data_IF_151166227595
#
_entry.id   IF_151166227595
#
_cell.length_a   1.000
_cell.length_b   1.000
_cell.length_c   1.000
_cell.angle_alpha   90.00
_cell.angle_beta   90.00
_cell.angle_gamma   90.00
#
_symmetry.space_group_name_H-M   'P 1'
#
loop_
_entity.id
_entity.type
_entity.pdbx_description
1 polymer ?
#
# COMPACT_ATOMS: atom_id res chain seq x y z
N UNK A 1 -7.62 -61.75 27.60
CA UNK A 1 -7.15 -61.01 28.84
C UNK A 1 -6.59 -59.51 28.72
N UNK A 2 -7.30 -58.06 29.04
CA UNK A 2 -7.61 -56.85 28.80
C UNK A 2 -6.25 -56.48 28.54
N UNK A 3 -5.96 -55.58 28.14
CA UNK A 3 -5.19 -54.06 28.62
C UNK A 3 -6.19 -53.09 28.44
N UNK A 4 -5.64 -52.47 29.24
CA UNK A 4 -6.95 -51.22 30.07
C UNK A 4 -5.51 -50.03 29.62
N UNK A 5 -6.32 -49.56 28.39
CA UNK A 5 -5.69 -47.91 27.89
C UNK A 5 -5.96 -47.15 29.42
N UNK A 6 -4.80 -46.08 30.05
CA UNK A 6 -5.19 -45.18 30.46
C UNK A 6 -5.38 -43.87 29.90
N UNK A 7 -6.61 -43.33 29.70
CA UNK A 7 -6.34 -41.95 29.54
C UNK A 7 -5.44 -41.02 30.31
N UNK A 8 -4.69 -40.21 29.39
CA UNK A 8 -3.93 -39.26 30.37
C UNK A 8 -4.75 -37.82 29.79
N UNK A 9 -5.21 -37.02 30.94
CA UNK A 9 -5.56 -36.45 31.30
C UNK A 9 -4.64 -34.59 31.00
N UNK A 10 -5.71 -34.17 30.05
CA UNK A 10 -5.16 -32.82 29.88
C UNK A 10 -5.14 -31.77 31.12
N UNK A 11 -4.01 -31.46 31.38
CA UNK A 11 -3.88 -30.81 32.73
C UNK A 11 -2.13 -30.56 33.16
N UNK A 12 -1.48 -29.97 32.42
CA UNK A 12 -0.21 -29.11 32.74
C UNK A 12 0.43 -28.79 31.39
N UNK A 13 0.00 -27.78 30.99
CA UNK A 13 0.96 -26.64 29.98
C UNK A 13 0.51 -25.30 31.22
N UNK A 14 2.15 -25.77 31.44
CA UNK A 14 2.84 -24.65 32.46
C UNK A 14 3.15 -23.65 31.59
N UNK A 15 2.63 -22.28 31.74
CA UNK A 15 3.09 -20.74 31.29
C UNK A 15 4.53 -20.90 31.45
N UNK A 16 5.48 -21.53 30.65
CA UNK A 16 6.83 -20.86 30.50
C UNK A 16 6.94 -19.25 29.80
N UNK A 17 7.11 -18.58 30.76
CA UNK A 17 7.37 -17.38 29.61
C UNK A 17 8.81 -17.80 28.86
N UNK A 18 8.52 -17.91 27.68
CA UNK A 18 9.18 -17.55 26.68
C UNK A 18 9.92 -16.45 26.64
N UNK A 19 11.32 -16.10 27.42
CA UNK A 19 11.97 -14.50 27.32
C UNK A 19 12.24 -15.16 25.24
N UNK A 20 11.39 -13.96 24.93
CA UNK A 20 11.61 -12.99 23.38
C UNK A 20 12.80 -12.55 23.49
N UNK A 21 13.63 -14.03 22.74
CA UNK A 21 14.71 -13.17 22.36
C UNK A 21 14.87 -12.10 21.19
N UNK A 22 15.41 -11.03 22.01
CA UNK A 22 15.41 -9.71 21.28
C UNK A 22 16.90 -9.29 20.38
N UNK A 23 16.61 -9.33 19.02
CA UNK A 23 17.64 -8.65 17.77
C UNK A 23 18.23 -7.50 18.11
N UNK A 24 19.48 -7.17 18.17
CA UNK A 24 19.91 -5.99 18.09
C UNK A 24 20.06 -5.46 16.47
N UNK A 25 18.81 -4.25 15.95
CA UNK A 25 18.94 -3.99 14.73
C UNK A 25 20.24 -3.02 14.43
N UNK A 26 20.29 -1.84 15.49
CA UNK A 26 20.67 -0.78 14.91
C UNK A 26 21.37 -0.58 16.42
N UNK A 27 22.89 -0.25 16.53
CA UNK A 27 23.48 -0.08 17.45
C UNK A 27 24.15 1.76 17.56
N UNK A 28 24.10 2.49 18.22
CA UNK A 28 24.54 4.18 18.06
C UNK A 28 25.38 4.62 19.21
N UNK A 29 26.48 4.99 19.42
CA UNK A 29 26.89 5.74 20.26
C UNK A 29 26.85 7.35 19.90
N UNK A 30 26.57 7.54 21.21
CA UNK A 30 26.41 9.14 21.32
C UNK A 30 27.22 10.13 21.28
N UNK A 31 27.37 10.85 19.79
CA UNK A 31 29.06 11.74 19.93
C UNK A 31 29.46 12.67 21.29
N UNK A 32 30.46 13.09 21.63
CA UNK A 32 31.02 13.64 22.77
C UNK A 32 30.58 14.88 22.50
N UNK A 33 30.43 15.42 21.50
CA UNK A 33 30.02 17.22 21.45
C UNK A 33 28.55 17.05 21.06
N UNK A 34 27.81 16.10 21.12
CA UNK A 34 26.14 15.90 20.62
C UNK A 34 25.37 16.61 21.94
N UNK A 35 24.95 18.07 21.75
CA UNK A 35 24.03 18.82 22.82
C UNK A 35 22.90 17.71 22.98
N UNK A 36 21.90 18.06 24.70
CA UNK A 36 21.01 17.44 24.41
C UNK A 36 19.79 17.08 23.66
N UNK A 37 19.55 16.28 22.99
CA UNK A 37 18.38 16.22 22.30
C UNK A 37 16.86 15.13 22.45
N UNK A 38 16.23 15.37 22.14
CA UNK A 38 15.15 13.63 22.28
C UNK A 38 15.52 12.71 21.59
N UNK A 39 15.30 11.16 21.92
CA UNK A 39 15.86 10.32 21.34
C UNK A 39 15.33 10.59 20.29
N UNK A 40 13.91 10.85 20.19
CA UNK A 40 12.85 10.76 19.03
C UNK A 40 13.07 11.55 17.43
N UNK A 41 14.41 12.77 17.59
CA UNK A 41 14.58 13.25 17.21
C UNK A 41 16.12 13.08 16.67
N UNK A 42 16.84 12.77 17.78
CA UNK A 42 18.21 11.96 17.78
C UNK A 42 18.26 11.12 16.42
N UNK A 43 17.49 9.71 16.67
CA UNK A 43 17.83 8.78 15.66
C UNK A 43 16.55 9.08 14.51
N UNK A 44 15.71 9.87 14.36
CA UNK A 44 15.17 10.38 13.00
C UNK A 44 16.12 11.13 12.34
N UNK A 45 17.20 11.89 12.72
CA UNK A 45 18.45 12.59 12.09
C UNK A 45 19.86 11.28 11.27
N UNK A 46 19.38 9.81 12.08
CA UNK A 46 20.43 8.61 11.61
C UNK A 46 20.07 7.29 10.90
N UNK A 47 18.52 7.24 10.98
CA UNK A 47 18.23 5.97 11.03
C UNK A 47 17.11 6.52 9.48
N UNK A 48 17.72 6.11 8.05
CA UNK A 48 17.30 6.24 6.64
C UNK A 48 15.71 5.54 6.41
N UNK A 49 14.96 6.52 5.40
CA UNK A 49 13.91 5.84 5.81
C UNK A 49 12.60 5.03 6.77
N UNK A 50 13.02 6.22 7.91
CA UNK A 50 12.65 5.43 8.97
C UNK A 50 11.89 7.07 9.79
N UNK A 51 10.31 6.91 10.10
CA UNK A 51 10.10 8.09 10.40
C UNK A 51 9.74 8.22 11.45
N UNK A 52 9.58 9.40 12.36
CA UNK A 52 9.82 9.97 13.72
C UNK A 52 8.85 9.59 14.22
N UNK A 53 7.26 9.35 13.86
CA UNK A 53 6.10 8.52 14.66
C UNK A 53 6.97 7.01 14.68
N UNK A 54 7.11 6.19 13.86
CA UNK A 54 8.07 4.92 14.08
C UNK A 54 8.71 4.92 15.15
N UNK A 55 9.61 5.52 15.18
CA UNK A 55 10.18 5.35 16.36
C UNK A 55 10.00 5.79 18.08
N UNK A 56 9.17 6.91 17.48
CA UNK A 56 8.18 7.14 19.10
C UNK A 56 7.19 5.99 19.54
N UNK A 57 6.97 4.97 18.18
CA UNK A 57 6.08 4.08 19.23
C UNK A 57 7.26 2.73 19.00
N UNK A 58 8.29 2.40 18.62
CA UNK A 58 9.11 1.60 19.09
C UNK A 58 9.67 1.99 20.56
N UNK A 59 10.09 2.89 20.62
CA UNK A 59 10.03 3.73 22.40
C UNK A 59 9.59 3.40 23.05
N UNK A 60 7.93 3.52 23.02
CA UNK A 60 6.81 3.36 23.73
C UNK A 60 6.72 1.61 23.83
N UNK A 61 6.94 1.03 22.99
CA UNK A 61 6.97 -0.86 22.61
C UNK A 61 8.11 -1.10 23.36
N UNK A 62 9.05 -0.05 24.06
CA UNK A 62 10.58 -1.02 25.11
C UNK A 62 11.07 -1.35 23.99
N UNK A 63 11.22 -1.08 22.37
CA UNK A 63 12.12 -0.95 21.49
C UNK A 63 13.36 -0.70 21.39
N UNK A 64 13.79 0.65 21.89
CA UNK A 64 14.62 1.49 22.06
C UNK A 64 15.16 1.38 23.27
N UNK A 65 16.62 1.00 23.50
CA UNK A 65 17.29 1.39 24.80
C UNK A 65 18.19 2.21 24.90
N UNK A 66 18.82 2.89 25.53
CA UNK A 66 19.45 3.25 26.07
C UNK A 66 20.54 2.78 27.37
N UNK A 67 22.00 2.31 27.18
CA UNK A 67 22.91 1.83 28.21
C UNK A 67 22.09 0.48 28.79
N UNK A 68 21.52 -0.22 27.59
CA UNK A 68 20.34 -1.35 27.92
C UNK A 68 19.00 -1.38 28.73
N UNK A 69 18.27 -0.39 28.83
CA UNK A 69 17.49 0.03 29.84
C UNK A 69 16.44 0.57 28.87
N UNK A 70 15.41 0.49 28.53
CA UNK A 70 14.61 0.64 27.96
C UNK A 70 13.69 2.46 27.66
N UNK A 71 13.31 3.35 27.29
CA UNK A 71 13.19 4.47 27.34
C UNK A 71 12.21 5.60 26.46
N UNK A 72 11.74 5.84 26.85
CA UNK A 72 10.32 6.91 26.56
C UNK A 72 10.96 7.77 25.31
N UNK A 73 9.86 8.00 24.58
CA UNK A 73 10.32 9.06 22.90
C UNK A 73 11.03 10.43 23.79
N UNK A 74 10.27 10.83 24.76
CA UNK A 74 10.94 11.99 24.89
C UNK A 74 12.27 12.11 26.21
N UNK A 75 12.98 10.59 26.25
CA UNK A 75 14.20 10.81 26.60
C UNK A 75 15.14 11.77 25.54
N UNK A 76 16.06 12.18 26.11
CA UNK A 76 17.15 13.22 26.45
C UNK A 76 18.86 12.37 26.07
N UNK A 77 19.41 12.07 24.50
CA UNK A 77 20.17 11.64 24.69
C UNK A 77 21.25 12.21 25.25
N UNK A 78 22.34 11.70 26.04
CA UNK A 78 23.62 12.42 26.82
C UNK A 78 24.40 12.00 25.88
N UNK A 79 25.88 12.84 25.42
CA UNK A 79 27.33 12.32 24.85
C UNK A 79 27.26 11.16 25.97
N UNK A 80 28.18 9.78 24.88
CA UNK A 80 28.28 8.61 25.37
C UNK A 80 27.61 7.83 25.84
N UNK A 81 26.22 8.02 25.49
CA UNK A 81 25.15 7.12 25.70
C UNK A 81 24.70 6.07 24.69
N UNK A 82 25.10 4.72 24.63
CA UNK A 82 24.83 3.93 24.00
C UNK A 82 23.10 3.82 23.43
N UNK A 83 22.76 3.64 22.34
CA UNK A 83 21.37 3.31 21.51
C UNK A 83 21.32 2.37 20.97
N UNK A 84 20.43 0.98 21.55
CA UNK A 84 20.41 0.36 20.68
C UNK A 84 18.59 0.34 20.41
N UNK A 85 18.34 -0.18 19.52
CA UNK A 85 16.90 -0.42 18.67
C UNK A 85 16.77 -1.88 18.78
N UNK A 86 16.05 -2.86 19.32
CA UNK A 86 16.06 -4.08 19.60
C UNK A 86 14.79 -4.46 18.85
N UNK A 87 14.10 -5.66 18.26
CA UNK A 87 13.00 -6.34 17.53
C UNK A 87 13.04 -8.23 18.15
N UNK A 88 11.78 -8.36 18.13
CA UNK A 88 11.87 -9.69 18.67
C UNK A 88 12.20 -10.67 16.92
N UNK A 89 12.73 -9.99 15.77
CA UNK A 89 13.39 -10.92 15.06
C UNK A 89 14.27 -10.33 14.57
N UNK A 90 15.84 -10.98 13.91
CA UNK A 90 16.46 -10.82 13.85
C UNK A 90 16.80 -9.70 12.99
N UNK A 91 17.45 -8.70 12.50
CA UNK A 91 18.04 -8.25 11.33
C UNK A 91 17.46 -8.87 9.92
N UNK A 92 16.67 -8.18 9.45
CA UNK A 92 17.10 -8.54 8.06
C UNK A 92 17.30 -7.32 6.71
N UNK A 93 18.35 -7.83 6.24
CA UNK A 93 18.70 -7.18 5.14
C UNK A 93 17.64 -7.58 4.42
N UNK A 94 16.82 -6.88 3.54
CA UNK A 94 16.20 -7.40 2.46
C UNK A 94 16.94 -7.00 1.39
N UNK A 95 17.82 -8.13 1.19
CA UNK A 95 18.72 -7.76 0.07
C UNK A 95 17.49 -8.50 -1.38
N UNK A 96 17.65 -7.58 -2.37
CA UNK A 96 16.52 -7.83 -3.60
C UNK A 96 17.22 -8.72 -4.49
N UNK A 97 16.95 -9.58 -4.35
CA UNK A 97 16.83 -10.64 -5.38
C UNK A 97 16.57 -10.75 -6.92
N UNK A 98 17.30 -10.32 -7.19
CA UNK A 98 16.65 -10.63 -9.27
C UNK A 98 15.79 -11.69 -9.49
N UNK A 99 14.54 -11.42 -10.17
CA UNK A 99 13.67 -12.43 -10.48
C UNK A 99 12.85 -12.31 -11.76
N UNK A 100 13.91 -13.00 -12.90
CA UNK A 100 12.91 -13.53 -13.68
C UNK A 100 11.35 -13.14 -14.13
N UNK A 101 10.57 -12.12 -13.85
CA UNK A 101 8.77 -11.92 -13.58
C UNK A 101 8.59 -10.96 -15.23
N UNK A 102 7.23 -11.76 -15.60
CA UNK A 102 7.15 -10.96 -17.17
C UNK A 102 6.70 -9.54 -16.47
N UNK A 103 7.35 -8.40 -16.45
CA UNK A 103 6.39 -6.75 -16.70
C UNK A 103 6.26 -5.81 -17.96
N UNK A 104 4.78 -5.23 -17.48
CA UNK A 104 4.24 -4.87 -19.00
C UNK A 104 4.93 -3.87 -18.85
N UNK A 105 5.73 -3.32 -19.62
CA UNK A 105 6.05 -2.04 -19.60
C UNK A 105 5.74 -1.30 -20.91
N UNK A 106 4.74 0.23 -20.38
CA UNK A 106 4.33 1.31 -21.22
C UNK A 106 5.28 1.94 -21.68
N UNK A 107 6.16 2.59 -20.85
CA UNK A 107 7.48 3.44 -21.88
C UNK A 107 8.43 3.53 -20.57
N UNK A 108 9.66 3.38 -21.30
CA UNK A 108 11.39 3.48 -20.87
C UNK A 108 12.03 4.23 -21.75
N UNK A 109 12.80 4.97 -21.01
CA UNK A 109 14.26 5.45 -21.37
C UNK A 109 15.06 5.48 -20.44
N UNK A 110 15.92 6.20 -20.79
CA UNK A 110 17.42 6.51 -19.47
C UNK A 110 16.94 6.66 -18.21
N UNK A 111 16.20 7.09 -18.14
CA UNK A 111 16.09 8.19 -17.13
C UNK A 111 14.74 7.12 -15.86
N UNK A 112 13.33 7.00 -16.81
CA UNK A 112 12.25 6.42 -15.94
C UNK A 112 12.17 5.24 -16.84
N UNK A 113 10.92 4.21 -15.93
CA UNK A 113 10.35 3.31 -16.83
C UNK A 113 8.75 3.37 -15.74
N UNK A 114 7.61 3.09 -17.14
CA UNK A 114 6.61 3.18 -16.68
C UNK A 114 5.95 1.63 -16.62
N UNK A 115 5.61 1.35 -16.10
CA UNK A 115 4.90 0.13 -15.98
C UNK A 115 3.56 -0.31 -15.99
N UNK A 116 2.77 -1.30 -16.45
CA UNK A 116 1.66 -1.77 -16.21
C UNK A 116 1.40 -2.42 -15.36
N UNK A 117 1.44 -2.55 -13.67
CA UNK A 117 1.28 -3.73 -12.75
C UNK A 117 -0.37 -4.25 -13.07
N UNK A 118 0.35 -5.96 -12.68
CA UNK A 118 -0.79 -6.65 -12.56
C UNK A 118 -1.60 -6.97 -11.43
N UNK A 119 -2.93 -6.71 -11.38
CA UNK A 119 -2.97 -7.17 -9.74
C UNK A 119 -2.32 -8.65 -8.98
N UNK A 120 -2.43 -8.69 -8.17
CA UNK A 120 -1.74 -9.50 -7.15
C UNK A 120 -0.66 -9.76 -7.24
N UNK A 121 0.54 -8.48 -7.56
CA UNK A 121 1.93 -8.65 -7.30
C UNK A 121 2.20 -7.65 -6.65
N UNK A 122 2.54 -7.63 -5.50
CA UNK A 122 3.17 -6.49 -4.65
C UNK A 122 4.42 -5.02 -4.99
N UNK A 123 4.00 -4.38 -4.90
CA UNK A 123 5.34 -3.35 -5.45
C UNK A 123 6.55 -3.57 -4.47
N UNK A 124 6.77 -3.52 -3.31
CA UNK A 124 8.13 -3.76 -2.71
C UNK A 124 8.26 -4.68 -1.85
N UNK A 125 9.28 -5.55 -1.69
CA UNK A 125 9.56 -6.24 -0.62
C UNK A 125 8.98 -6.24 1.04
N UNK A 126 8.40 -6.96 1.42
CA UNK A 126 7.78 -6.40 2.88
C UNK A 126 7.70 -7.60 3.86
N UNK A 127 6.87 -7.74 4.96
CA UNK A 127 6.49 -8.45 5.68
C UNK A 127 5.28 -9.44 4.45
N UNK A 128 5.56 -11.20 4.88
CA UNK A 128 5.05 -12.22 3.85
C UNK A 128 4.98 -12.09 2.70
N UNK A 129 5.78 -11.39 2.06
CA UNK A 129 5.89 -10.86 0.74
C UNK A 129 7.50 -10.18 0.41
N UNK A 130 8.33 -11.34 0.71
CA UNK A 130 9.85 -11.00 0.60
C UNK A 130 10.71 -11.18 -1.12
N UNK A 131 9.62 -11.96 -1.80
CA UNK A 131 9.85 -12.24 -3.10
C UNK A 131 9.03 -11.92 -3.94
N UNK A 132 8.96 -12.02 -5.35
CA UNK A 132 7.71 -11.63 -5.96
C UNK A 132 7.25 -10.81 -6.44
N UNK A 133 7.98 -9.93 -6.39
CA UNK A 133 7.71 -8.31 -6.28
C UNK A 133 7.45 -7.51 -7.77
N UNK A 134 7.10 -6.66 -7.67
CA UNK A 134 7.58 -5.70 -8.72
C UNK A 134 9.57 -5.31 -8.41
N UNK A 135 9.30 -4.97 -7.59
CA UNK A 135 11.39 -4.62 -7.12
C UNK A 135 12.15 -5.62 -7.89
N UNK A 136 11.58 -6.81 -7.77
CA UNK A 136 12.61 -7.90 -7.84
C UNK A 136 12.52 -8.38 -9.35
N UNK A 137 11.06 -8.19 -10.12
CA UNK A 137 10.86 -8.15 -11.63
C UNK A 137 12.46 -7.13 -12.10
N UNK A 138 12.03 -5.96 -11.35
CA UNK A 138 12.60 -4.92 -12.23
C UNK A 138 14.46 -4.75 -12.14
N UNK A 139 14.79 -5.13 -10.62
CA UNK A 139 16.19 -5.53 -10.70
C UNK A 139 16.62 -6.35 -11.66
N UNK A 140 15.56 -7.86 -12.16
CA UNK A 140 16.11 -8.50 -13.25
C UNK A 140 16.50 -7.98 -14.43
N UNK A 141 15.72 -6.86 -15.07
CA UNK A 141 15.01 -6.08 -15.81
C UNK A 141 16.44 -5.39 -16.21
N UNK A 142 16.68 -4.53 -15.21
CA UNK A 142 17.87 -3.22 -14.90
C UNK A 142 19.13 -4.40 -14.99
N UNK A 143 19.62 -5.67 -14.60
CA UNK A 143 20.60 -5.86 -14.67
C UNK A 143 21.78 -5.78 -16.00
N UNK A 144 20.80 -5.96 -16.88
CA UNK A 144 21.27 -5.71 -18.24
C UNK A 144 21.56 -4.58 -18.98
N UNK A 145 21.28 -3.39 -18.31
CA UNK A 145 21.36 -2.14 -18.10
C UNK A 145 22.57 -1.42 -18.75
N UNK A 146 23.35 -0.48 -18.95
CA UNK A 146 24.32 -0.01 -19.06
C UNK A 146 24.70 0.50 -17.44
N UNK A 147 25.74 0.59 -16.98
CA UNK A 147 26.08 1.23 -15.70
C UNK A 147 25.47 2.63 -15.90
N UNK A 148 25.30 3.41 -14.74
CA UNK A 148 24.91 4.47 -14.70
C UNK A 148 26.09 5.06 -13.50
N UNK A 149 27.10 6.47 -13.99
CA UNK A 149 28.10 6.52 -12.75
C UNK A 149 29.15 5.10 -12.43
N UNK A 150 28.91 4.53 -13.10
CA UNK A 150 29.90 3.29 -12.95
C UNK A 150 29.00 2.21 -11.62
N UNK A 151 28.03 2.38 -11.57
CA UNK A 151 26.86 1.66 -10.80
C UNK A 151 26.02 0.99 -11.60
N UNK A 152 24.95 -0.20 -11.39
CA UNK A 152 23.92 -0.81 -11.76
C UNK A 152 23.12 0.05 -10.97
N UNK A 153 21.92 0.02 -12.15
CA UNK A 153 20.68 0.88 -12.08
C UNK A 153 19.84 0.21 -11.24
N UNK A 154 19.37 1.20 -9.90
CA UNK A 154 18.09 0.34 -9.07
C UNK A 154 16.84 1.05 -9.14
N UNK A 155 15.98 0.37 -8.85
CA UNK A 155 15.09 0.88 -9.21
C UNK A 155 14.18 2.16 -8.19
N UNK A 156 13.92 3.34 -8.64
CA UNK A 156 13.72 3.85 -7.97
C UNK A 156 12.36 4.16 -7.19
N UNK A 157 11.79 3.88 -6.53
CA UNK A 157 10.48 3.46 -5.96
C UNK A 157 10.13 5.14 -5.44
N UNK A 158 9.09 6.01 -6.00
CA UNK A 158 8.34 7.31 -5.93
C UNK A 158 7.23 7.06 -4.88
N UNK A 159 6.60 6.12 -5.36
CA UNK A 159 4.98 5.85 -4.96
C UNK A 159 4.66 4.11 -5.25
N UNK A 160 3.20 4.29 -4.98
CA UNK A 160 2.98 2.67 -5.14
C UNK A 160 1.58 2.67 -5.07
N UNK A 161 0.92 1.36 -5.66
CA UNK A 161 -0.35 0.91 -5.66
C UNK A 161 -0.59 -0.50 -4.99
N UNK A 162 -2.00 -1.05 -4.40
CA UNK A 162 -1.86 -1.88 -3.50
C UNK A 162 -1.84 -3.52 -4.63
N UNK A 163 -1.65 -4.40 -4.00
CA UNK A 163 -1.22 -5.49 -4.17
C UNK A 163 -2.13 -5.78 -5.88
N UNK A 164 -3.55 -6.24 -5.29
CA UNK A 164 -4.64 -5.74 -6.05
C UNK A 164 -5.01 -4.98 -6.54
N UNK A 165 -4.66 -3.85 -6.67
CA UNK A 165 -4.76 -3.02 -7.68
C UNK A 165 -3.72 -3.02 -8.89
N UNK A 166 -4.14 -3.14 -10.01
CA UNK A 166 -3.14 -2.85 -11.41
C UNK A 166 -3.26 -1.80 -11.86
N UNK A 167 -2.54 -1.55 -12.91
CA UNK A 167 -2.44 0.01 -13.81
C UNK A 167 -1.21 0.36 -13.60
N UNK A 168 -0.73 1.83 -13.73
CA UNK A 168 0.25 2.76 -14.01
C UNK A 168 1.06 2.87 -12.86
N UNK A 169 2.42 2.85 -12.93
CA UNK A 169 3.41 2.83 -12.23
C UNK A 169 4.68 3.50 -12.62
N UNK A 170 5.10 5.29 -11.71
CA UNK A 170 6.62 5.06 -12.71
C UNK A 170 7.41 4.91 -11.32
N UNK A 171 8.54 4.30 -12.78
CA UNK A 171 9.76 4.13 -11.42
C UNK A 171 11.27 4.75 -12.02
N UNK A 172 11.93 5.51 -11.22
CA UNK A 172 13.34 6.35 -11.20
C UNK A 172 14.02 5.21 -11.66
N UNK A 173 15.17 5.75 -12.75
CA UNK A 173 16.33 4.57 -12.85
C UNK A 173 17.90 5.05 -12.41
N UNK A 174 17.40 6.29 -11.73
CA UNK A 174 18.69 6.91 -11.16
C UNK A 174 17.88 7.74 -9.59
N UNK A 175 18.94 8.41 -8.92
CA UNK A 175 18.98 8.59 -8.05
C UNK A 175 18.26 10.39 -8.42
N UNK A 176 18.93 11.21 -9.31
CA UNK A 176 18.37 12.15 -9.28
C UNK A 176 16.76 12.47 -9.79
N UNK A 177 16.80 11.50 -10.87
CA UNK A 177 14.82 11.01 -11.22
C UNK A 177 14.53 11.02 -10.38
N UNK A 178 14.85 10.14 -9.00
CA UNK A 178 13.91 9.69 -8.09
C UNK A 178 13.97 10.60 -7.11
N UNK A 179 14.66 11.77 -7.17
CA UNK A 179 14.85 12.97 -6.03
C UNK A 179 13.50 13.62 -6.83
N UNK A 180 13.44 13.98 -8.09
CA UNK A 180 12.66 14.78 -8.81
C UNK A 180 11.15 14.36 -8.73
N UNK A 181 10.82 13.43 -9.11
CA UNK A 181 10.00 12.54 -9.30
C UNK A 181 9.13 12.52 -7.79
N UNK A 182 9.54 12.19 -6.73
CA UNK A 182 9.54 12.40 -5.20
C UNK A 182 9.25 13.69 -5.02
N UNK A 183 9.76 14.45 -5.21
CA UNK A 183 9.28 16.28 -5.26
C UNK A 183 7.75 16.31 -6.09
N UNK A 184 7.86 15.53 -7.44
CA UNK A 184 6.41 16.08 -7.91
C UNK A 184 5.41 15.59 -7.17
N UNK A 185 5.56 13.85 -6.71
CA UNK A 185 4.55 13.82 -5.88
C UNK A 185 4.06 14.48 -4.64
N UNK A 186 5.27 15.01 -3.86
CA UNK A 186 5.03 16.07 -2.90
C UNK A 186 4.00 17.48 -3.21
N UNK A 187 4.64 17.97 -4.40
CA UNK A 187 3.86 19.40 -4.50
C UNK A 187 2.80 19.17 -5.69
N UNK A 188 2.22 17.51 -5.89
CA UNK A 188 0.95 17.27 -5.98
C UNK A 188 1.06 17.94 -7.52
N UNK A 189 1.75 17.68 -8.61
CA UNK A 189 2.15 18.00 -10.09
C UNK A 189 2.23 17.13 -10.74
N UNK A 190 1.78 15.54 -10.32
CA UNK A 190 1.46 14.48 -11.01
C UNK A 190 -0.07 13.94 -11.09
N UNK A 191 -0.98 13.93 -12.38
CA UNK A 191 -2.18 13.50 -12.27
C UNK A 191 -2.44 12.37 -12.08
N UNK A 192 -3.19 11.54 -11.28
CA UNK A 192 -3.52 10.01 -11.17
C UNK A 192 -4.78 9.75 -11.22
N UNK A 193 -5.42 9.30 -12.27
CA UNK A 193 -6.77 8.70 -12.60
C UNK A 193 -6.86 7.28 -12.46
N UNK A 194 -7.87 6.89 -11.78
CA UNK A 194 -8.75 5.65 -11.51
C UNK A 194 -9.73 5.33 -12.14
N UNK A 195 -9.60 4.02 -12.60
CA UNK A 195 -11.44 3.63 -12.79
C UNK A 195 -11.41 2.49 -11.40
N UNK A 196 -12.66 2.69 -11.54
CA UNK A 196 -13.22 1.82 -10.34
C UNK A 196 -14.95 1.42 -10.38
N UNK A 197 -15.31 0.17 -10.24
CA UNK A 197 -16.40 -0.12 -10.10
C UNK A 197 -16.98 -0.49 -8.22
N UNK A 198 -17.74 -0.13 -8.20
CA UNK A 198 -18.49 0.51 -6.68
C UNK A 198 -19.66 0.05 -6.36
N UNK A 199 -19.99 -0.58 -5.23
CA UNK A 199 -21.70 -0.80 -4.71
C UNK A 199 -22.34 0.55 -4.52
N UNK A 200 -23.66 0.51 -5.46
CA UNK A 200 -24.61 1.63 -5.68
C UNK A 200 -24.46 2.28 -6.46
N UNK A 201 -25.42 3.18 -6.86
CA UNK A 201 -25.80 4.20 -7.56
C UNK A 201 -25.76 5.96 -6.76
N UNK A 202 -25.06 7.07 -7.37
CA UNK A 202 -24.91 7.66 -7.14
C UNK A 202 -26.07 9.03 -7.80
N UNK A 203 -26.78 9.68 -6.70
CA UNK A 203 -27.42 10.94 -6.94
C UNK A 203 -27.01 11.97 -8.06
N UNK A 204 -25.54 12.28 -8.04
CA UNK A 204 -25.29 13.37 -8.74
C UNK A 204 -24.21 12.48 -9.25
N UNK A 205 -23.72 13.29 -10.58
CA UNK A 205 -22.55 12.48 -12.14
C UNK A 205 -21.29 12.81 -11.41
N UNK A 206 -20.92 13.83 -10.23
CA UNK A 206 -19.55 14.07 -10.10
C UNK A 206 -19.55 14.14 -8.17
N UNK A 207 -18.45 13.99 -7.88
CA UNK A 207 -18.14 14.62 -6.42
C UNK A 207 -16.53 14.81 -5.71
N UNK A 208 -16.39 15.26 -4.58
CA UNK A 208 -15.54 15.00 -3.43
C UNK A 208 -15.71 14.60 -2.14
N UNK A 209 -14.68 13.44 -1.86
CA UNK A 209 -14.56 12.91 -1.29
C UNK A 209 -13.34 13.48 -0.06
N UNK A 210 -13.93 14.14 0.62
CA UNK A 210 -12.72 14.97 1.96
C UNK A 210 -12.58 14.23 3.29
N UNK A 211 -11.76 13.72 3.75
CA UNK A 211 -11.37 13.62 5.75
C UNK A 211 -10.13 12.99 5.64
N UNK A 212 -9.21 12.80 6.76
CA UNK A 212 -8.63 12.55 7.38
C UNK A 212 -8.46 10.74 7.14
N UNK A 213 -8.07 10.17 6.38
CA UNK A 213 -7.25 8.53 6.42
C UNK A 213 -6.51 8.41 7.49
N UNK A 214 -6.63 7.65 8.53
CA UNK A 214 -5.98 6.77 9.37
C UNK A 214 -6.22 5.34 9.59
N UNK A 215 -5.14 4.62 10.27
CA UNK A 215 -5.56 3.48 10.61
C UNK A 215 -6.52 3.44 11.81
N UNK A 216 -7.52 2.39 11.55
CA UNK A 216 -8.76 2.02 12.46
C UNK A 216 -8.14 1.46 13.93
N UNK A 217 -8.36 2.03 14.95
CA UNK A 217 -8.22 2.27 16.37
C UNK A 217 -8.32 0.82 16.45
N UNK A 218 -10.29 0.25 16.01
CA UNK A 218 -10.77 -1.19 16.47
C UNK A 218 -9.64 -2.43 16.05
N UNK A 219 -9.38 -1.84 14.08
CA UNK A 219 -8.27 -3.14 13.81
C UNK A 219 -7.51 -2.27 12.90
N UNK A 220 -6.07 -2.18 12.97
CA UNK A 220 -5.00 -1.82 12.71
C UNK A 220 -4.47 -2.76 11.37
N UNK A 221 -5.09 -3.27 10.52
CA UNK A 221 -5.05 -3.63 9.31
C UNK A 221 -5.99 -2.96 8.20
N UNK A 222 -6.47 -1.70 9.03
CA UNK A 222 -7.89 -1.36 7.96
C UNK A 222 -7.64 0.21 8.13
N UNK A 223 -7.50 0.91 7.49
CA UNK A 223 -7.77 2.11 7.05
C UNK A 223 -9.45 2.83 7.31
N UNK A 224 -9.66 3.89 7.73
CA UNK A 224 -10.75 4.83 8.12
C UNK A 224 -10.46 6.12 8.11
N UNK A 225 -11.82 6.60 7.27
CA UNK A 225 -11.65 7.74 7.32
C UNK A 225 -11.98 8.58 9.03
N UNK A 226 -11.68 9.73 9.78
CA UNK A 226 -11.66 10.19 10.80
C UNK A 226 -12.32 12.03 10.26
N UNK A 227 -13.38 11.95 11.11
CA UNK A 227 -13.79 13.58 10.88
C UNK A 227 -13.55 14.60 10.93
N UNK A 228 -12.60 14.46 11.90
CA UNK A 228 -11.66 15.76 12.70
C UNK A 228 -10.28 15.76 12.29
N UNK A 229 -9.23 16.59 12.69
CA UNK A 229 -7.75 16.89 12.37
C UNK A 229 -7.37 16.03 13.41
N UNK A 230 -7.96 15.35 14.37
CA UNK A 230 -7.38 14.81 15.44
C UNK A 230 -6.22 13.60 15.17
N UNK A 231 -6.66 12.80 14.16
CA UNK A 231 -5.89 11.67 13.84
C UNK A 231 -6.05 11.18 11.86
N UNK A 232 -4.90 10.89 11.72
CA UNK A 232 -5.07 10.11 10.23
C UNK A 232 -4.51 11.99 9.19
N UNK A 233 -4.06 11.51 8.30
CA UNK A 233 -3.61 12.75 7.31
C UNK A 233 -4.94 13.18 6.40
N UNK A 234 -5.07 14.39 6.24
CA UNK A 234 -6.06 14.80 4.66
C UNK A 234 -5.41 14.15 3.63
N UNK A 235 -6.93 13.75 2.74
CA UNK A 235 -7.24 13.21 2.14
C UNK A 235 -8.37 13.72 0.86
N UNK A 236 -8.21 13.58 -0.29
CA UNK A 236 -8.93 14.34 -1.35
C UNK A 236 -9.77 13.77 -2.09
N UNK A 237 -10.25 13.10 -2.67
CA UNK A 237 -10.47 12.06 -4.10
C UNK A 237 -11.71 12.83 -4.98
N UNK A 238 -11.53 13.33 -5.82
CA UNK A 238 -12.84 13.30 -6.71
C UNK A 238 -13.63 12.37 -7.47
N UNK A 239 -14.30 12.69 -7.64
CA UNK A 239 -14.93 11.27 -8.43
C UNK A 239 -16.04 11.57 -9.90
N UNK A 240 -15.76 11.07 -10.83
CA UNK A 240 -17.14 11.38 -12.08
C UNK A 240 -17.52 9.94 -12.33
N UNK A 241 -19.03 9.40 -12.29
CA UNK A 241 -19.58 8.92 -12.74
C UNK A 241 -19.24 8.51 -14.14
N UNK A 242 -18.98 7.14 -14.95
CA UNK A 242 -18.38 6.89 -16.00
C UNK A 242 -20.27 6.15 -16.69
N UNK A 243 -20.36 5.26 -15.84
CA UNK A 243 -21.93 4.49 -16.19
C UNK A 243 -22.38 3.80 -15.00
N UNK A 244 -23.30 4.08 -15.51
CA UNK A 244 -24.67 3.31 -13.93
C UNK A 244 -25.04 2.25 -14.20
N UNK A 245 -24.96 1.00 -13.59
CA UNK A 245 -25.62 -0.43 -13.95
C UNK A 245 -26.68 -0.56 -12.85
N UNK A 246 -27.16 0.45 -12.19
CA UNK A 246 -28.92 0.65 -11.05
C UNK A 246 -27.69 -0.10 -9.66
N UNK A 247 -27.75 -1.16 -9.37
CA UNK A 247 -26.95 -1.82 -8.27
C UNK A 247 -25.24 -1.35 -8.50
N UNK A 248 -24.40 -1.63 -9.12
CA UNK A 248 -23.43 -1.04 -9.18
C UNK A 248 -22.93 0.51 -10.26
N UNK A 249 -21.68 0.90 -10.14
CA UNK A 249 -21.51 2.08 -10.91
C UNK A 249 -20.03 1.71 -11.10
N UNK A 250 -19.51 2.01 -12.67
CA UNK A 250 -18.29 2.45 -13.32
C UNK A 250 -17.95 4.25 -12.81
N UNK A 251 -17.02 4.28 -12.23
CA UNK A 251 -16.40 5.51 -11.64
C UNK A 251 -14.93 5.84 -12.05
N UNK A 252 -14.73 7.02 -12.56
CA UNK A 252 -13.70 7.44 -12.66
C UNK A 252 -12.87 8.24 -11.34
N UNK A 253 -11.60 8.52 -10.73
CA UNK A 253 -11.63 8.84 -9.60
C UNK A 253 -9.69 9.64 -9.94
N UNK A 254 -9.81 10.90 -9.39
CA UNK A 254 -8.84 11.94 -9.51
C UNK A 254 -8.19 12.03 -8.41
N UNK A 255 -6.84 11.68 -7.70
CA UNK A 255 -6.20 12.11 -6.22
C UNK A 255 -5.56 13.46 -6.34
N UNK A 256 -5.82 14.30 -5.79
CA UNK A 256 -4.63 15.34 -4.94
C UNK A 256 -3.59 14.82 -4.32
N UNK A 257 -4.62 13.43 -3.26
CA UNK A 257 -3.92 13.06 -2.18
C UNK A 257 -3.68 11.49 -2.64
N UNK A 258 -2.13 11.03 -1.74
CA UNK A 258 -2.25 9.51 -2.00
C UNK A 258 -2.08 8.91 -0.77
N UNK A 259 -2.92 8.51 0.01
CA UNK A 259 -2.56 7.57 1.00
C UNK A 259 -2.95 6.36 0.97
N UNK A 260 -2.74 5.66 1.84
CA UNK A 260 -2.83 3.61 1.56
C UNK A 260 -4.19 3.67 1.57
N UNK A 261 -4.79 2.84 0.99
CA UNK A 261 -5.98 2.36 0.68
C UNK A 261 -7.50 3.89 0.21
N UNK A 262 -6.68 4.78 0.01
CA UNK A 262 -7.34 6.11 -0.19
C UNK A 262 -8.82 5.85 -0.77
N UNK A 263 -8.43 5.47 -2.24
CA UNK A 263 -9.97 5.23 -3.13
C UNK A 263 -10.78 4.17 -1.85
N UNK A 264 -10.61 2.87 -1.59
CA UNK A 264 -11.62 2.00 -1.12
C UNK A 264 -12.18 2.61 0.41
N UNK A 265 -11.35 3.73 1.06
CA UNK A 265 -11.69 4.21 2.50
C UNK A 265 -12.86 4.95 2.25
N UNK A 266 -12.39 6.24 0.95
CA UNK A 266 -13.35 6.94 0.83
C UNK A 266 -14.83 6.58 0.38
N UNK A 267 -15.09 5.45 -0.41
CA UNK A 267 -15.82 5.23 -0.87
C UNK A 267 -16.69 4.18 -0.02
N UNK A 268 -15.81 3.40 1.01
CA UNK A 268 -16.66 2.97 1.55
C UNK A 268 -17.38 3.65 3.32
N UNK A 269 -16.43 4.95 3.11
CA UNK A 269 -16.91 6.39 3.95
C UNK A 269 -18.10 6.77 3.78
N UNK A 270 -18.17 6.98 2.42
CA UNK A 270 -19.26 7.15 1.93
C UNK A 270 -20.78 6.31 1.30
N UNK A 271 -20.47 4.57 1.94
CA UNK A 271 -21.48 3.98 1.57
C UNK A 271 -21.52 3.20 0.05
N UNK A 272 -20.63 3.17 -0.46
CA UNK A 272 -20.17 2.93 -2.05
C UNK A 272 -18.62 1.71 -1.70
N UNK A 273 -18.79 0.86 -1.33
CA UNK A 273 -17.53 0.25 -1.15
C UNK A 273 -17.33 -0.31 -2.41
N UNK A 274 -15.69 -0.46 -2.83
CA UNK A 274 -15.54 -1.19 -4.01
C UNK A 274 -16.01 -2.42 -4.25
N UNK A 275 -16.79 -2.92 -5.37
CA UNK A 275 -17.13 -4.29 -6.19
C UNK A 275 -16.02 -5.56 -5.67
N UNK A 276 -15.81 -5.95 -5.11
CA UNK A 276 -15.33 -7.55 -4.28
C UNK A 276 -14.00 -7.01 -3.50
N UNK A 277 -14.17 -5.97 -2.46
CA UNK A 277 -13.25 -5.72 -1.27
C UNK A 277 -13.35 -6.19 -0.47
N UNK A 278 -12.92 -7.48 0.07
CA UNK A 278 -12.78 -8.11 1.18
C UNK A 278 -12.56 -7.67 2.54
N UNK A 279 -11.59 -6.70 2.68
CA UNK A 279 -11.04 -5.61 3.65
C UNK A 279 -12.51 -4.32 3.91
N UNK A 280 -12.89 -3.90 3.02
CA UNK A 280 -13.43 -3.12 2.93
C UNK A 280 -15.38 -3.19 2.74
N UNK A 281 -15.60 -4.99 3.11
CA UNK A 281 -17.05 -5.17 2.89
C UNK A 281 -17.65 -4.97 1.25
N UNK A 282 -16.92 -4.94 0.46
CA UNK A 282 -17.60 -5.09 -1.29
C UNK A 282 -17.79 -6.36 -1.47
N UNK A 283 -17.36 -7.47 -0.94
CA UNK A 283 -17.25 -8.63 -1.29
C UNK A 283 -18.52 -9.48 -0.79
N UNK A 284 -19.43 -8.85 -0.19
CA UNK A 284 -20.94 -9.60 -0.38
C UNK A 284 -21.71 -8.27 -1.22
N UNK A 285 -23.33 -9.04 -1.18
CA UNK A 285 -23.88 -8.01 -1.55
C UNK A 285 -24.95 -7.14 -1.45
N UNK A 286 -24.29 -5.81 -1.83
CA UNK A 286 -25.04 -5.22 -0.71
C UNK A 286 -26.02 -4.30 -1.23
N UNK A 287 -26.40 -4.12 -2.73
CA UNK A 287 -27.67 -3.79 -3.43
C UNK A 287 -28.08 -4.50 -4.28
N UNK A 288 -29.33 -4.43 -4.59
CA UNK A 288 -29.99 -5.53 -5.99
C UNK A 288 -31.07 -6.28 -5.31
N UNK A 289 -31.44 -7.58 -4.84
CA UNK A 289 -32.69 -8.52 -5.66
C UNK A 289 -32.10 -9.63 -4.42
N UNK A 290 -33.21 -10.45 -3.62
CA UNK A 290 -32.82 -11.23 -2.58
C UNK A 290 -33.10 -12.57 -3.60
N UNK A 291 -33.79 -12.84 -5.01
CA UNK A 291 -33.98 -13.79 -5.41
C UNK A 291 -32.40 -14.55 -6.09
N UNK A 292 -32.57 -15.67 -6.19
CA UNK A 292 -31.28 -16.78 -6.27
C UNK A 292 -30.82 -16.58 -7.50
N UNK A 293 -31.34 -16.36 -8.53
CA UNK A 293 -30.81 -15.92 -9.78
C UNK A 293 -29.82 -14.34 -9.62
N UNK A 294 -30.04 -13.50 -8.86
CA UNK A 294 -29.48 -12.30 -9.12
C UNK A 294 -28.07 -12.75 -8.11
N UNK A 295 -28.33 -13.39 -6.87
CA UNK A 295 -27.19 -14.34 -5.56
C UNK A 295 -25.95 -14.91 -6.82
N UNK A 296 -26.89 -15.41 -7.68
CA UNK A 296 -26.05 -16.55 -8.16
C UNK A 296 -25.18 -15.36 -9.41
N UNK A 297 -26.13 -14.48 -10.03
CA UNK A 297 -25.17 -13.31 -11.41
C UNK A 297 -24.46 -12.80 -10.24
N UNK A 298 -24.15 -12.32 -8.95
CA UNK A 298 -23.49 -11.35 -8.30
C UNK A 298 -22.10 -12.19 -7.84
N UNK A 299 -22.61 -13.56 -7.55
CA UNK A 299 -21.02 -14.81 -7.56
C UNK A 299 -20.58 -14.83 -8.57
N UNK A 300 -20.98 -14.91 -9.65
CA UNK A 300 -20.22 -14.94 -11.06
C UNK A 300 -19.92 -13.95 -11.01
N UNK A 301 -20.05 -12.77 -10.85
CA UNK A 301 -19.20 -11.43 -10.99
C UNK A 301 -17.97 -11.11 -9.99
N UNK A 302 -17.96 -11.61 -8.57
CA UNK A 302 -17.40 -12.16 -7.79
C UNK A 302 -16.25 -12.95 -8.76
N UNK A 303 -16.34 -13.79 -9.09
CA UNK A 303 -15.36 -14.78 -10.24
C UNK A 303 -14.69 -14.45 -11.10
N UNK A 304 -15.29 -13.62 -11.98
CA UNK A 304 -14.71 -13.00 -12.87
C UNK A 304 -13.87 -11.85 -12.34
N UNK A 305 -14.01 -10.87 -11.46
CA UNK A 305 -13.02 -10.12 -10.86
C UNK A 305 -12.81 -10.65 -9.37
N UNK A 306 -12.05 -11.18 -9.39
CA UNK A 306 -11.64 -11.90 -7.48
C UNK A 306 -11.11 -10.78 -6.50
N UNK A 307 -11.07 -9.37 -6.85
CA UNK A 307 -10.41 -8.43 -5.98
C UNK A 307 -11.16 -7.49 -6.47
N UNK A 308 -10.75 -6.51 -5.11
CA UNK A 308 -11.33 -5.24 -5.21
C UNK A 308 -10.89 -4.59 -7.10
N UNK A 309 -12.64 -4.45 -6.92
CA UNK A 309 -12.32 -3.87 -8.69
C UNK A 309 -11.74 -2.26 -8.96
N UNK A 310 -10.37 -1.90 -8.82
CA UNK A 310 -9.65 -0.70 -9.30
C UNK A 310 -8.51 -0.83 -9.71
N UNK A 311 -8.35 0.02 -10.66
CA UNK A 311 -6.95 0.18 -11.57
C UNK A 311 -6.93 1.84 -11.87
N UNK A 312 -5.21 1.75 -11.37
CA UNK A 312 -4.34 3.30 -12.15
C UNK A 312 -4.68 3.48 -13.51
N UNK A 313 -5.12 3.71 -13.77
CA UNK A 313 -5.74 4.06 -15.50
C UNK A 313 -4.58 5.23 -15.96
N UNK A 314 -4.52 5.92 -15.65
CA UNK A 314 -3.88 7.17 -16.17
C UNK A 314 -2.55 7.71 -15.28
N UNK A 315 -1.56 7.84 -15.81
CA UNK A 315 -0.40 8.64 -14.98
C UNK A 315 -0.01 9.97 -16.17
N UNK A 316 -0.27 11.40 -15.61
CA UNK A 316 0.55 12.18 -16.07
C UNK A 316 1.42 13.17 -15.57
N UNK A 317 2.23 13.39 -16.29
CA UNK A 317 3.52 14.23 -15.18
C UNK A 317 4.07 14.99 -16.37
N UNK A 318 5.40 15.66 -16.18
CA UNK A 318 6.08 16.46 -16.81
C UNK A 318 7.27 16.04 -16.60
N UNK A 319 8.31 15.04 -17.56
CA UNK A 319 9.24 14.30 -17.60
C UNK A 319 10.30 14.92 -16.84
N UNK A 320 10.89 14.19 -15.73
CA UNK A 320 12.01 14.39 -14.35
C UNK A 320 13.20 15.08 -15.08
N UNK A 321 13.66 15.32 -16.56
CA UNK A 321 14.85 15.20 -16.87
C UNK A 321 14.30 16.12 -17.95
N UNK A 322 13.41 16.14 -19.46
CA UNK A 322 13.79 16.66 -20.23
C UNK A 322 12.15 17.53 -20.17
N UNK A 323 11.50 17.57 -19.37
CA UNK A 323 10.11 18.62 -19.40
C UNK A 323 9.11 18.16 -20.00
N UNK A 324 9.54 17.33 -20.76
CA UNK A 324 8.29 16.86 -21.80
C UNK A 324 6.99 16.37 -21.24
N UNK A 325 5.85 16.78 -21.96
CA UNK A 325 4.54 16.66 -21.23
C UNK A 325 4.26 14.77 -21.46
N UNK A 326 4.32 13.91 -20.59
CA UNK A 326 3.65 12.77 -20.87
C UNK A 326 2.32 12.44 -20.12
N UNK A 327 1.87 11.60 -20.52
CA UNK A 327 0.29 11.25 -20.22
C UNK A 327 0.25 9.53 -20.73
N UNK A 328 0.47 8.76 -19.99
CA UNK A 328 0.45 7.42 -20.16
C UNK A 328 -0.88 6.77 -19.47
N UNK A 329 -1.27 6.11 -20.24
CA UNK A 329 -2.47 4.90 -20.03
C UNK A 329 -2.90 3.88 -19.89
N UNK A 330 -2.90 2.99 -18.93
CA UNK A 330 -2.71 1.44 -18.67
C UNK A 330 -4.27 0.86 -19.32
N UNK A 331 -4.35 -0.20 -20.61
CA UNK A 331 -5.86 -0.44 -20.43
C UNK A 331 -7.02 -0.96 -19.47
N UNK A 332 -8.04 -0.81 -19.26
CA UNK A 332 -8.51 -1.26 -18.24
C UNK A 332 -8.34 -3.40 -18.54
N UNK A 333 -7.98 -3.99 -17.35
CA UNK A 333 -7.32 -4.85 -17.27
C UNK A 333 -8.63 -6.18 -17.73
N UNK A 334 -8.21 -7.05 -18.17
CA UNK A 334 -9.82 -7.93 -18.92
C UNK A 334 -10.43 -8.29 -17.60
N UNK A 335 -10.30 -8.73 -16.04
CA UNK A 335 -11.09 -8.92 -15.61
C UNK A 335 -12.03 -8.13 -15.12
N UNK A 336 -11.89 -6.36 -15.36
CA UNK A 336 -12.48 -5.56 -15.33
C UNK A 336 -13.39 -4.95 -16.23
N UNK A 337 -13.37 -5.60 -17.57
CA UNK A 337 -13.57 -5.38 -18.68
C UNK A 337 -14.86 -6.26 -18.65
N UNK A 338 -14.56 -7.66 -18.60
CA UNK A 338 -15.89 -8.51 -18.36
C UNK A 338 -16.82 -8.44 -17.39
N UNK A 339 -16.39 -7.67 -16.56
CA UNK A 339 -16.92 -7.27 -15.14
C UNK A 339 -18.25 -6.84 -15.37
N UNK A 340 -17.81 -5.24 -15.94
CA UNK A 340 -18.50 -4.09 -16.46
C UNK A 340 -19.12 -4.68 -17.19
N UNK A 341 -19.20 -5.26 -18.83
CA UNK A 341 -20.04 -5.61 -19.71
C UNK A 341 -20.88 -6.76 -19.02
N UNK A 342 -20.83 -6.95 -18.32
CA UNK A 342 -21.71 -8.01 -17.79
C UNK A 342 -22.92 -7.44 -16.99
N UNK A 343 -22.30 -6.44 -15.83
CA UNK A 343 -23.45 -5.74 -15.38
C UNK A 343 -23.92 -4.52 -16.44
N UNK A 344 -23.17 -4.12 -17.35
CA UNK A 344 -24.34 -3.51 -18.72
C UNK A 344 -25.40 -4.46 -19.26
N UNK A 345 -24.56 -5.58 -19.81
CA UNK A 345 -25.74 -6.74 -19.85
C UNK A 345 -26.77 -6.85 -19.17
N UNK A 346 -26.83 -7.23 -18.11
CA UNK A 346 -27.90 -7.23 -16.77
C UNK A 346 -28.67 -5.99 -16.69
N UNK A 347 -28.24 -4.73 -16.66
CA UNK A 347 -29.07 -3.70 -16.73
C UNK A 347 -29.62 -3.11 -17.61
N UNK A 348 -29.35 -3.45 -18.87
CA UNK A 348 -30.22 -3.62 -20.41
C UNK A 348 -31.01 -4.51 -20.13
N UNK A 349 -31.11 -6.01 -19.48
CA UNK A 349 -32.07 -6.56 -19.32
C UNK A 349 -33.23 -6.74 -18.47
N UNK A 350 -33.21 -5.71 -17.56
CA UNK A 350 -33.61 -5.29 -16.19
C UNK A 350 -34.31 -3.75 -16.48
N UNK A 351 -34.06 -3.20 -17.27
CA UNK A 351 -34.65 -1.72 -17.28
C UNK A 351 -34.14 -0.80 -16.73
N UNK A 352 -32.90 -0.88 -16.15
CA UNK A 352 -32.46 -0.38 -15.07
C UNK A 352 -31.46 0.69 -15.10
#
# INVERSE_FOLDING_TARGET
MQEKDKEISKSDITNGDEEQELYEHHRIEVDKGQGLLRIDKFLSCRLEATSRNKIQNAARAGSILVNNVAVKPNYKVKPGDVVSIVLAHPPREIELIPQDIPINILYEDEHIVIVNKEAGMVVHPGYGNYTGTLVNALVHHFKDLPLQNNEPVKPGLVHRIDKNTSGTLVIAKNDFTQSRLAKMFFDRTIDRVYNAVVWGDFEDDSGTITGHIGRSLKNRKVMQVFPDESFGKHAVTHYTVIERFGYVSLIECKLETGRTHQIRTHFKHIGHPLFNDETYGGDTILKGTTFTKYKQFVNNCFSICPRHALHARTLAFKHPVTGKHMNLEAPLPDDMQKLTEKWRQYAIHKNI
#
